data_IF_120699051829
#
_entry.id   IF_120699051829
#
_cell.length_a   1.000
_cell.length_b   1.000
_cell.length_c   1.000
_cell.angle_alpha   90.00
_cell.angle_beta   90.00
_cell.angle_gamma   90.00
#
_symmetry.space_group_name_H-M   'P 1'
#
loop_
_entity.id
_entity.type
_entity.pdbx_description
1 polymer ?
#
# COMPACT_ATOMS: atom_id res chain seq x y z
N UNK A 1 32.23 6.35 42.93
CA UNK A 1 32.13 6.09 41.86
C UNK A 1 30.52 5.52 41.69
N UNK A 2 29.59 5.86 41.53
CA UNK A 2 28.40 5.23 40.82
C UNK A 2 27.68 6.18 40.29
N UNK A 3 26.96 5.26 39.47
CA UNK A 3 26.37 4.86 37.59
C UNK A 3 25.25 5.74 38.03
N UNK A 4 24.83 6.31 36.83
CA UNK A 4 23.43 7.22 36.42
C UNK A 4 23.14 6.81 35.32
N UNK A 5 22.67 6.00 35.12
CA UNK A 5 22.08 5.23 33.53
C UNK A 5 20.69 4.44 33.85
N UNK A 6 19.93 5.35 33.57
CA UNK A 6 18.43 4.51 33.43
C UNK A 6 17.43 5.42 33.62
N UNK A 7 17.21 6.51 33.08
CA UNK A 7 15.60 7.22 32.91
C UNK A 7 15.68 7.83 31.28
N UNK A 8 16.05 6.74 30.65
CA UNK A 8 15.51 7.71 28.85
C UNK A 8 14.83 6.35 28.45
N UNK A 9 13.83 5.09 29.40
CA UNK A 9 13.21 4.17 28.35
C UNK A 9 11.92 4.16 28.77
N UNK A 10 10.87 5.30 29.72
CA UNK A 10 10.07 5.12 30.65
C UNK A 10 9.33 6.17 29.62
N UNK A 11 9.72 7.19 28.29
CA UNK A 11 8.40 7.87 27.59
C UNK A 11 8.26 7.14 26.30
N UNK A 12 8.53 6.03 25.86
CA UNK A 12 8.30 5.15 24.49
C UNK A 12 7.15 4.03 24.73
N UNK A 13 6.68 3.65 26.42
CA UNK A 13 5.84 2.87 26.60
C UNK A 13 4.51 3.39 26.47
N UNK A 14 4.28 4.96 26.72
CA UNK A 14 2.98 5.72 26.89
C UNK A 14 1.94 6.61 25.53
N UNK A 15 2.56 6.09 24.57
CA UNK A 15 1.48 6.27 23.51
C UNK A 15 0.81 5.11 23.12
N UNK A 16 0.87 3.58 23.43
CA UNK A 16 0.06 2.74 23.00
C UNK A 16 -1.23 2.43 23.67
N UNK A 17 -1.44 3.04 24.40
CA UNK A 17 -2.69 2.86 24.89
C UNK A 17 -3.89 3.79 24.13
N UNK A 18 -4.39 3.66 23.02
CA UNK A 18 -5.86 4.21 22.66
C UNK A 18 -6.48 3.10 23.54
N UNK A 19 -7.52 3.95 24.03
CA UNK A 19 -8.83 3.01 24.43
C UNK A 19 -9.55 2.57 23.65
N UNK A 20 -9.52 1.54 23.00
CA UNK A 20 -10.69 0.96 22.76
C UNK A 20 -11.85 0.29 23.26
N UNK A 21 -12.91 1.53 23.27
CA UNK A 21 -14.34 1.14 23.70
C UNK A 21 -14.82 0.31 22.65
N UNK A 22 -14.71 -1.06 23.42
CA UNK A 22 -15.99 -1.87 22.73
C UNK A 22 -17.54 -1.44 22.90
N UNK A 23 -18.08 -0.94 22.57
CA UNK A 23 -19.41 -1.06 21.96
C UNK A 23 -19.95 -2.50 21.42
N UNK A 24 -20.27 -3.59 22.25
CA UNK A 24 -20.52 -4.65 21.54
C UNK A 24 -22.37 -4.58 21.22
N UNK A 25 -23.05 -4.21 20.10
CA UNK A 25 -24.16 -4.46 19.68
C UNK A 25 -24.28 -6.15 19.32
N UNK A 26 -25.30 -6.93 20.03
CA UNK A 26 -25.10 -8.02 19.65
C UNK A 26 -26.36 -8.13 18.06
N UNK A 27 -25.53 -8.89 17.19
CA UNK A 27 -26.71 -9.21 16.13
C UNK A 27 -26.74 -10.70 15.58
N UNK A 28 -27.77 -11.40 15.84
CA UNK A 28 -27.14 -13.00 16.09
C UNK A 28 -28.18 -12.78 14.13
N UNK A 29 -26.92 -13.57 13.48
CA UNK A 29 -27.22 -14.89 12.78
C UNK A 29 -25.45 -15.26 12.34
N UNK A 30 -25.25 -16.03 12.59
CA UNK A 30 -24.09 -16.74 11.71
C UNK A 30 -23.84 -17.38 10.39
N UNK A 31 -24.38 -17.11 9.62
CA UNK A 31 -24.40 -17.64 8.46
C UNK A 31 -22.42 -17.13 8.16
N UNK A 32 -22.17 -18.15 7.86
CA UNK A 32 -20.43 -18.55 7.94
C UNK A 32 -20.03 -17.48 7.18
N UNK A 33 -19.44 -16.24 7.77
CA UNK A 33 -18.88 -14.96 6.82
C UNK A 33 -17.68 -15.81 6.14
N UNK A 34 -17.52 -15.75 4.67
CA UNK A 34 -15.63 -15.27 4.65
C UNK A 34 -14.96 -14.51 4.83
N UNK A 35 -14.30 -14.15 6.48
CA UNK A 35 -13.29 -13.38 6.80
C UNK A 35 -11.93 -13.83 5.65
N UNK A 36 -11.58 -12.71 4.93
CA UNK A 36 -10.56 -12.75 3.85
C UNK A 36 -9.40 -12.74 4.88
N UNK A 37 -8.48 -14.27 4.77
CA UNK A 37 -7.34 -13.99 6.01
C UNK A 37 -6.31 -14.23 4.95
N UNK A 38 -6.20 -14.72 3.54
CA UNK A 38 -5.47 -14.39 2.58
C UNK A 38 -5.49 -14.15 1.49
N UNK A 39 -5.54 -13.22 0.58
CA UNK A 39 -5.89 -12.81 -0.78
C UNK A 39 -4.46 -12.44 -1.66
N UNK A 40 -4.89 -12.61 -3.18
CA UNK A 40 -3.85 -12.79 -3.78
C UNK A 40 -4.48 -11.39 -5.16
N UNK A 41 -4.03 -10.52 -5.25
CA UNK A 41 -4.63 -9.30 -6.09
C UNK A 41 -3.37 -9.76 -7.41
N UNK A 42 -4.42 -9.36 -8.41
CA UNK A 42 -3.90 -9.34 -9.54
C UNK A 42 -4.17 -7.40 -10.20
N UNK A 43 -3.40 -6.40 -10.60
CA UNK A 43 -3.65 -5.41 -11.23
C UNK A 43 -2.72 -4.28 -11.47
N UNK A 44 -3.14 -2.92 -11.44
CA UNK A 44 -1.97 -2.11 -12.04
C UNK A 44 -2.11 -1.26 -10.69
N UNK A 45 -0.75 -0.47 -10.50
CA UNK A 45 -0.44 0.61 -9.33
C UNK A 45 0.64 0.02 -8.71
N UNK A 46 0.67 1.26 -8.22
CA UNK A 46 1.84 0.99 -6.79
C UNK A 46 1.83 -0.22 -5.66
N UNK A 47 0.93 -0.23 -4.95
CA UNK A 47 0.69 -1.66 -4.19
C UNK A 47 0.52 -3.04 -4.90
N UNK A 48 0.86 -3.05 -6.29
CA UNK A 48 0.90 -4.05 -7.16
C UNK A 48 1.96 -3.95 -7.67
N UNK A 49 3.55 -3.19 -7.76
CA UNK A 49 4.75 -3.39 -8.59
C UNK A 49 4.28 -2.90 -9.67
N UNK A 50 3.25 -2.02 -9.81
CA UNK A 50 3.17 -1.57 -11.61
C UNK A 50 2.14 -2.26 -11.81
N UNK A 51 2.35 -2.88 -13.35
CA UNK A 51 1.84 -4.11 -13.70
C UNK A 51 2.38 -5.38 -13.24
N UNK A 52 1.79 -5.52 -12.40
CA UNK A 52 1.36 -7.17 -11.60
C UNK A 52 0.63 -7.74 -11.02
N UNK A 53 0.92 -8.37 -9.19
CA UNK A 53 -0.01 -8.75 -8.27
C UNK A 53 0.85 -8.55 -6.72
N UNK A 54 -0.38 -8.48 -5.94
CA UNK A 54 0.17 -8.59 -4.58
C UNK A 54 -0.86 -9.98 -3.62
N UNK A 55 0.42 -10.54 -2.59
CA UNK A 55 -0.50 -11.18 -1.35
C UNK A 55 -0.67 -9.95 -0.89
N UNK A 56 -1.61 -10.26 0.62
CA UNK A 56 -2.28 -10.00 1.43
C UNK A 56 -2.85 -10.63 2.35
N UNK A 57 -2.47 -10.56 3.54
CA UNK A 57 -2.42 -11.38 4.85
C UNK A 57 -3.22 -10.47 5.73
N UNK A 58 -4.33 -10.87 6.20
CA UNK A 58 -4.84 -10.19 7.31
C UNK A 58 -4.90 -11.48 8.66
N UNK A 59 -4.04 -10.84 9.32
CA UNK A 59 -3.36 -11.28 11.12
C UNK A 59 -4.70 -11.12 12.07
N UNK A 60 -5.41 -9.71 12.07
CA UNK A 60 -6.42 -9.48 12.28
C UNK A 60 -7.47 -8.86 11.33
N UNK A 61 -8.82 -8.89 11.77
CA UNK A 61 -9.93 -7.98 10.51
C UNK A 61 -9.53 -6.98 10.11
N UNK A 62 -9.26 -5.98 10.46
CA UNK A 62 -8.91 -4.32 10.13
C UNK A 62 -7.36 -4.59 9.75
N UNK A 63 -6.03 -5.09 10.07
CA UNK A 63 -4.62 -4.68 9.98
C UNK A 63 -4.53 -6.05 8.87
N UNK A 64 -4.15 -5.63 7.68
CA UNK A 64 -3.10 -6.34 6.79
C UNK A 64 -1.96 -5.94 6.70
N UNK A 65 -1.35 -7.09 6.37
CA UNK A 65 0.14 -6.90 5.44
C UNK A 65 0.03 -7.14 4.15
N UNK A 66 1.00 -6.29 3.39
CA UNK A 66 0.90 -6.77 1.60
C UNK A 66 2.54 -7.01 0.95
N UNK A 67 2.76 -7.68 0.15
CA UNK A 67 3.56 -7.33 -0.79
C UNK A 67 2.95 -7.57 -2.19
N UNK A 68 3.16 -6.76 -3.12
CA UNK A 68 3.45 -6.53 -4.40
C UNK A 68 4.60 -6.52 -4.96
N UNK A 69 4.25 -7.21 -6.04
CA UNK A 69 5.83 -7.27 -7.27
C UNK A 69 4.91 -7.60 -8.61
N UNK A 70 5.82 -6.80 -9.17
CA UNK A 70 5.33 -6.43 -10.99
C UNK A 70 6.26 -5.68 -11.35
N UNK A 71 6.01 -4.48 -12.28
CA UNK A 71 6.98 -4.35 -13.65
C UNK A 71 6.25 -2.99 -13.62
N UNK A 72 6.99 -1.86 -13.28
CA UNK A 72 6.29 -0.36 -12.80
C UNK A 72 7.30 0.27 -14.68
N UNK A 73 7.30 -0.24 -15.61
CA UNK A 73 7.29 0.20 -17.16
C UNK A 73 8.96 -0.04 -17.26
N UNK A 74 9.57 0.76 -16.08
CA UNK A 74 11.41 0.98 -16.22
C UNK A 74 11.94 -0.11 -15.38
N UNK A 75 11.26 -1.40 -14.66
CA UNK A 75 12.28 -2.54 -14.65
C UNK A 75 11.27 -3.37 -13.62
N UNK A 76 11.57 -4.44 -12.77
CA UNK A 76 10.87 -4.97 -11.87
C UNK A 76 11.24 -3.76 -10.99
N UNK A 77 10.15 -3.70 -10.18
CA UNK A 77 9.74 -3.22 -8.59
C UNK A 77 8.61 -4.11 -7.88
N UNK A 78 8.79 -4.01 -6.41
CA UNK A 78 8.39 -4.41 -5.22
C UNK A 78 7.82 -3.43 -4.41
N UNK A 79 7.03 -3.34 -3.44
CA UNK A 79 6.39 -3.05 -2.25
C UNK A 79 5.76 -3.47 -1.61
N UNK A 80 5.85 -3.54 -0.24
CA UNK A 80 5.52 -4.29 1.26
C UNK A 80 4.62 -2.99 1.90
N UNK A 81 4.07 -3.33 2.89
CA UNK A 81 3.29 -2.28 3.72
C UNK A 81 1.88 -2.59 4.29
N UNK A 82 1.38 -2.32 5.00
CA UNK A 82 0.25 -2.37 5.96
C UNK A 82 -0.94 -1.74 5.48
N UNK A 83 -1.81 -2.39 5.19
CA UNK A 83 -3.39 -1.94 4.95
C UNK A 83 -4.40 -1.84 6.17
N UNK A 84 -5.04 -0.94 6.48
CA UNK A 84 -5.70 -1.05 8.04
C UNK A 84 -7.51 -0.57 7.27
N UNK A 85 -8.43 -1.26 7.80
CA UNK A 85 -9.90 -1.35 7.21
C UNK A 85 -10.81 -0.82 8.07
N UNK A 86 -11.36 0.89 7.69
CA UNK A 86 -11.77 2.01 8.45
C UNK A 86 -13.26 1.05 8.93
N UNK A 87 -13.91 0.08 8.84
CA UNK A 87 -14.76 -0.66 8.85
C UNK A 87 -14.25 -2.03 9.93
N UNK A 88 -14.62 -1.55 11.25
CA UNK A 88 -14.35 -2.87 11.96
C UNK A 88 -15.16 -3.81 11.99
N UNK A 89 -16.58 -3.74 11.70
CA UNK A 89 -17.99 -4.61 11.74
C UNK A 89 -18.43 -5.50 10.75
N UNK A 90 -17.87 -6.48 10.80
CA UNK A 90 -18.67 -8.06 9.74
C UNK A 90 -18.21 -7.67 8.20
N UNK A 91 -18.01 -8.48 7.83
CA UNK A 91 -18.22 -8.74 6.32
C UNK A 91 -19.48 -8.43 5.35
N UNK A 92 -20.20 -8.05 5.89
CA UNK A 92 -21.51 -7.93 5.09
C UNK A 92 -21.50 -6.12 4.91
N UNK A 93 -20.09 -5.42 4.29
CA UNK A 93 -20.37 -4.34 3.60
C UNK A 93 -19.59 -4.61 2.22
N UNK A 94 -20.17 -4.19 1.02
CA UNK A 94 -20.15 -4.18 0.09
C UNK A 94 -18.90 -3.00 -0.34
N UNK A 95 -18.70 -2.12 0.47
CA UNK A 95 -17.88 -0.99 0.61
C UNK A 95 -17.41 -0.67 1.46
N UNK A 96 -15.79 -1.26 1.95
CA UNK A 96 -14.95 -0.93 2.43
C UNK A 96 -13.67 -0.33 2.36
N UNK A 97 -13.77 0.99 3.17
CA UNK A 97 -13.02 2.18 2.94
C UNK A 97 -11.40 1.69 4.07
N UNK A 98 -10.06 1.89 3.26
CA UNK A 98 -8.86 1.54 4.03
C UNK A 98 -8.04 2.58 3.89
N UNK A 99 -7.07 2.61 4.85
CA UNK A 99 -6.07 3.26 4.95
C UNK A 99 -4.58 2.66 4.89
N UNK A 100 -3.65 3.03 4.44
CA UNK A 100 -1.95 2.53 4.05
C UNK A 100 -1.30 2.71 3.96
N UNK A 101 -0.31 2.18 4.42
CA UNK A 101 0.71 2.92 4.87
C UNK A 101 2.09 1.74 3.65
N UNK A 102 3.19 1.84 2.96
CA UNK A 102 4.03 1.18 2.55
C UNK A 102 5.30 1.89 2.40
N UNK A 103 6.52 0.66 2.06
CA UNK A 103 7.62 1.49 1.66
C UNK A 103 8.31 0.18 0.43
N UNK A 104 8.19 1.17 -0.69
CA UNK A 104 8.78 0.38 -2.25
C UNK A 104 9.04 1.47 -3.11
N UNK A 105 8.82 0.41 -4.16
CA UNK A 105 8.66 1.52 -6.14
C UNK A 105 7.69 2.91 -5.27
N UNK A 106 8.43 4.05 -5.85
CA UNK A 106 7.37 5.40 -5.49
C UNK A 106 7.74 6.02 -6.90
N UNK A 107 8.43 5.98 -7.48
CA UNK A 107 8.50 6.78 -9.06
C UNK A 107 9.19 5.79 -9.69
N UNK A 108 8.88 5.70 -11.10
CA UNK A 108 9.20 5.37 -12.03
C UNK A 108 9.96 5.97 -13.77
N UNK A 109 11.30 5.95 -14.04
CA UNK A 109 11.74 6.96 -15.05
C UNK A 109 11.84 5.94 -15.56
N UNK A 110 11.01 6.02 -17.40
CA UNK A 110 11.43 5.57 -18.04
C UNK A 110 12.19 6.35 -19.68
N UNK A 111 12.75 5.84 -20.05
CA UNK A 111 13.48 6.65 -21.22
C UNK A 111 13.13 5.76 -22.21
N UNK A 112 12.64 6.09 -23.26
CA UNK A 112 11.92 5.93 -24.96
C UNK A 112 13.67 5.66 -25.73
N UNK A 113 13.25 4.63 -26.25
CA UNK A 113 14.69 4.52 -27.00
C UNK A 113 16.53 4.10 -26.30
N UNK A 114 15.79 4.14 -24.94
CA UNK A 114 17.18 4.96 -23.85
C UNK A 114 17.00 4.14 -22.56
N UNK A 115 17.19 2.95 -22.78
CA UNK A 115 16.27 1.93 -21.73
C UNK A 115 17.51 1.70 -20.13
N UNK A 116 18.92 2.07 -21.07
CA UNK A 116 19.77 2.38 -19.42
C UNK A 116 19.63 3.52 -18.84
N UNK A 117 19.29 4.25 -19.11
CA UNK A 117 18.69 5.32 -17.89
C UNK A 117 17.16 4.99 -17.20
N UNK A 118 16.65 3.74 -17.95
CA UNK A 118 15.23 3.15 -17.08
C UNK A 118 15.96 3.15 -15.23
N UNK A 119 15.45 3.87 -14.51
CA UNK A 119 15.11 4.08 -12.90
C UNK A 119 13.86 3.80 -11.90
N UNK A 120 14.19 2.93 -10.75
CA UNK A 120 13.23 2.81 -9.91
C UNK A 120 13.55 3.45 -8.79
N UNK A 121 12.73 4.37 -8.06
CA UNK A 121 13.27 5.22 -6.68
C UNK A 121 12.23 4.75 -5.87
N UNK A 122 12.53 4.38 -4.97
CA UNK A 122 12.29 3.47 -3.33
C UNK A 122 11.99 4.41 -2.68
N UNK A 123 11.07 4.72 -1.82
CA UNK A 123 10.57 5.51 -0.37
C UNK A 123 9.44 5.09 -0.11
N UNK A 124 8.70 5.95 1.01
CA UNK A 124 7.45 5.53 1.57
C UNK A 124 6.52 6.11 1.27
N UNK A 125 5.41 5.42 1.29
CA UNK A 125 3.83 6.22 0.11
C UNK A 125 2.57 5.82 1.79
N UNK A 126 2.01 6.96 1.78
CA UNK A 126 0.56 6.30 2.27
C UNK A 126 -0.59 6.44 1.48
N UNK A 127 -1.80 5.71 1.54
CA UNK A 127 -2.88 5.91 0.62
C UNK A 127 -3.98 5.76 1.21
N UNK A 128 -5.09 6.17 0.64
CA UNK A 128 -6.50 5.77 0.53
C UNK A 128 -7.02 5.42 0.23
N UNK A 129 -8.26 4.30 0.47
CA UNK A 129 -9.00 3.21 -1.02
C UNK A 129 -10.15 3.08 -0.35
N UNK A 130 -10.48 1.98 -1.13
CA UNK A 130 -11.41 1.06 -0.46
C UNK A 130 -11.77 0.04 -1.48
N UNK A 131 -11.99 -1.01 -0.99
CA UNK A 131 -12.51 -2.51 -1.43
C UNK A 131 -14.00 -3.09 -1.24
N UNK A 132 -13.88 -2.99 -2.83
CA UNK A 132 -15.41 -3.03 -3.56
C UNK A 132 -16.28 -4.83 -3.76
N UNK A 133 -16.84 -5.21 -2.96
CA UNK A 133 -17.45 -6.81 -3.00
C UNK A 133 -18.97 -6.93 -3.75
N UNK A 134 -18.95 -7.64 -4.88
CA UNK A 134 -20.40 -7.49 -5.49
C UNK A 134 -21.56 -7.83 -4.82
N UNK A 135 -21.01 -9.43 -3.94
CA UNK A 135 -21.84 -9.77 -3.41
C UNK A 135 -21.43 -10.13 -1.96
N UNK A 136 -21.94 -11.04 -1.10
CA UNK A 136 -21.02 -11.14 0.55
C UNK A 136 -20.16 -12.33 0.56
N UNK A 137 -21.04 -13.15 -0.41
CA UNK A 137 -20.14 -14.47 -0.98
C UNK A 137 -19.23 -15.20 -1.80
N UNK A 138 -19.10 -13.52 -2.67
CA UNK A 138 -17.67 -13.79 -3.70
C UNK A 138 -16.59 -14.22 -3.09
N UNK A 139 -16.04 -14.94 -3.37
CA UNK A 139 -14.62 -15.23 -3.21
C UNK A 139 -13.80 -14.09 -4.20
N UNK A 140 -13.94 -12.75 -4.17
CA UNK A 140 -13.25 -11.50 -4.47
C UNK A 140 -13.71 -10.30 -4.46
N UNK A 141 -12.90 -9.37 -4.61
CA UNK A 141 -13.22 -8.04 -4.70
C UNK A 141 -12.04 -6.88 -6.19
N UNK A 142 -13.10 -5.77 -5.90
CA UNK A 142 -12.51 -4.87 -6.38
C UNK A 142 -11.29 -3.96 -5.36
N UNK A 143 -9.90 -3.53 -5.23
CA UNK A 143 -9.46 -2.65 -4.63
C UNK A 143 -8.91 -1.69 -5.53
N UNK A 144 -9.37 -0.32 -4.65
CA UNK A 144 -8.95 1.02 -5.69
C UNK A 144 -8.00 1.82 -4.41
N UNK A 145 -6.88 1.93 -5.21
CA UNK A 145 -6.46 3.31 -4.15
C UNK A 145 -5.67 4.29 -4.49
N UNK A 146 -5.35 5.48 -3.97
CA UNK A 146 -5.03 6.87 -4.14
C UNK A 146 -3.68 6.64 -3.25
N UNK A 147 -2.53 6.85 -3.71
CA UNK A 147 -1.25 6.90 -3.06
C UNK A 147 -0.47 8.00 -3.29
N UNK A 148 0.08 8.99 -2.12
CA UNK A 148 0.40 10.09 -2.08
C UNK A 148 1.88 9.49 -1.44
N UNK A 149 3.21 9.32 -2.75
CA UNK A 149 4.72 9.21 -2.49
C UNK A 149 5.22 9.93 -1.86
N UNK A 150 5.73 9.89 -0.98
CA UNK A 150 6.81 10.75 -0.21
C UNK A 150 8.37 10.52 -0.78
N UNK A 151 8.80 11.14 -1.76
CA UNK A 151 9.84 11.16 -2.62
C UNK A 151 10.74 12.05 -2.44
N UNK A 152 12.09 11.35 -2.25
CA UNK A 152 13.27 12.22 -2.01
C UNK A 152 13.69 13.11 -3.42
N UNK A 153 14.67 14.23 -3.29
CA UNK A 153 15.42 15.05 -4.14
C UNK A 153 16.08 14.37 -5.24
N UNK A 154 16.34 13.23 -5.31
CA UNK A 154 17.25 11.90 -5.83
C UNK A 154 16.82 12.06 -6.96
N UNK A 155 15.28 12.00 -7.07
CA UNK A 155 14.30 11.86 -8.56
C UNK A 155 14.18 13.19 -9.09
N UNK A 156 14.46 13.96 -8.51
CA UNK A 156 14.45 15.77 -9.37
C UNK A 156 15.73 15.58 -9.66
N UNK A 157 16.75 15.36 -8.86
CA UNK A 157 18.05 15.59 -9.33
C UNK A 157 18.34 14.79 -10.70
N UNK A 158 17.84 13.64 -10.64
CA UNK A 158 17.83 12.25 -11.57
C UNK A 158 17.15 12.94 -13.14
N UNK A 159 16.08 13.61 -12.83
CA UNK A 159 15.32 13.81 -14.10
C UNK A 159 15.90 14.93 -14.50
N UNK A 160 16.70 16.08 -14.04
CA UNK A 160 17.53 17.26 -14.13
C UNK A 160 18.32 16.85 -15.03
N UNK A 161 19.71 15.65 -14.63
CA UNK A 161 20.90 15.43 -15.22
C UNK A 161 20.36 14.38 -16.13
N UNK A 162 19.48 13.83 -16.75
CA UNK A 162 18.93 13.28 -17.97
C UNK A 162 18.51 14.50 -19.14
N UNK A 163 17.75 15.32 -18.37
CA UNK A 163 17.67 16.91 -19.50
C UNK A 163 18.75 17.30 -19.65
N UNK A 164 19.73 17.44 -18.69
CA UNK A 164 21.06 18.78 -18.91
C UNK A 164 21.99 17.85 -19.78
N UNK A 165 22.56 16.69 -19.22
CA UNK A 165 23.70 15.75 -19.67
C UNK A 165 23.41 15.02 -20.87
N UNK A 166 21.88 14.39 -20.67
CA UNK A 166 21.31 13.10 -21.86
C UNK A 166 20.40 13.76 -22.94
N UNK A 167 20.28 15.00 -22.65
CA UNK A 167 18.91 15.48 -23.58
C UNK A 167 17.56 14.98 -23.82
N UNK A 168 17.40 14.45 -22.72
CA UNK A 168 15.97 13.52 -22.57
C UNK A 168 15.04 14.48 -21.95
N UNK A 169 13.96 15.05 -22.87
CA UNK A 169 13.08 15.57 -23.11
C UNK A 169 11.85 14.80 -22.29
N UNK A 170 11.10 15.61 -21.17
CA UNK A 170 9.83 15.11 -20.51
C UNK A 170 8.49 15.41 -21.00
N UNK A 171 8.06 15.08 -21.58
CA UNK A 171 6.93 15.63 -21.96
C UNK A 171 5.79 15.41 -20.50
N UNK A 172 6.12 15.29 -19.90
CA UNK A 172 5.14 15.04 -18.59
C UNK A 172 6.05 15.61 -17.08
N UNK A 173 5.61 15.84 -16.36
CA UNK A 173 6.00 15.91 -14.50
C UNK A 173 5.72 14.78 -13.96
N UNK A 174 6.18 14.01 -13.00
CA UNK A 174 5.49 13.29 -12.19
C UNK A 174 4.52 13.63 -11.44
N UNK A 175 3.56 13.09 -11.38
CA UNK A 175 2.54 13.32 -11.08
C UNK A 175 2.25 12.95 -8.95
N UNK A 176 1.88 14.14 -8.41
CA UNK A 176 1.67 14.22 -6.77
C UNK A 176 1.08 13.04 -6.15
N UNK A 177 0.55 12.16 -7.03
CA UNK A 177 -0.16 10.64 -6.55
C UNK A 177 0.00 9.51 -7.28
N UNK A 178 -0.17 8.76 -6.57
CA UNK A 178 -0.43 7.54 -7.39
C UNK A 178 -1.47 6.68 -7.60
N UNK A 179 -2.03 5.71 -8.42
CA UNK A 179 -3.51 5.27 -8.55
C UNK A 179 -3.04 4.01 -8.47
N UNK A 180 -3.76 3.21 -7.68
CA UNK A 180 -3.82 1.27 -7.91
C UNK A 180 -5.16 0.74 -8.22
N UNK A 181 -5.64 0.08 -8.99
CA UNK A 181 -6.86 -0.79 -9.14
C UNK A 181 -6.07 -2.43 -9.31
N UNK A 182 -6.84 -3.03 -8.27
CA UNK A 182 -6.60 -4.74 -8.79
C UNK A 182 -7.89 -5.28 -8.53
N UNK A 183 -7.91 -6.68 -9.08
CA UNK A 183 -9.05 -7.69 -8.82
C UNK A 183 -8.17 -8.38 -7.47
N UNK A 184 -9.24 -8.91 -6.47
CA UNK A 184 -7.98 -9.33 -5.25
C UNK A 184 -9.40 -10.84 -5.42
N UNK A 185 -8.42 -11.65 -5.73
CA UNK A 185 -9.03 -13.50 -4.95
C UNK A 185 -8.55 -13.19 -3.27
N UNK A 186 -9.61 -14.00 -3.05
CA UNK A 186 -9.48 -14.72 -1.65
C UNK A 186 -9.12 -16.04 -1.83
N UNK A 187 -8.29 -16.51 -1.15
CA UNK A 187 -8.05 -18.29 -1.16
C UNK A 187 -7.86 -18.47 0.68
N UNK A 188 -8.14 -18.09 1.15
CA UNK A 188 -8.25 -18.32 2.59
C UNK A 188 -8.96 -17.34 3.68
#
# INVERSE_FOLDING_TARGET
MKTKIAKSCLFISLLLTVAVTEVKSQDSNPSAMYIDKVSIGLGIGIDNGGFGGSLLFYPIHQAGVFLGLGYPIAGFGYNAGVKFRLSSTTSTRRFIPYLSAMYGYNAAIAVSGASQYNKLFYGPSVAFGFDWKRDYYTKGYWSVGLFIPFRSSEVDDYMDDLKINHGVEFKNSLPPVGLSLAYRFIVS
#
